data_IF_871393630878
#
_entry.id   IF_871393630878
#
_cell.length_a   1.000
_cell.length_b   1.000
_cell.length_c   1.000
_cell.angle_alpha   90.00
_cell.angle_beta   90.00
_cell.angle_gamma   90.00
#
_symmetry.space_group_name_H-M   'P 1'
#
loop_
_entity.id
_entity.type
_entity.pdbx_description
1 polymer ?
#
# COMPACT_ATOMS: atom_id res chain seq x y z
N UNK A 1 -2.28 -28.33 45.75
CA UNK A 1 -3.02 -27.73 45.07
C UNK A 1 -2.05 -27.10 43.96
N UNK A 2 -2.33 -27.36 42.63
CA UNK A 2 -1.17 -26.60 41.89
C UNK A 2 -2.15 -25.06 41.32
N UNK A 3 -1.53 -24.32 41.91
CA UNK A 3 -1.81 -23.04 41.11
C UNK A 3 -2.03 -23.24 39.66
N UNK A 4 -2.84 -22.89 39.03
CA UNK A 4 -2.84 -22.86 37.16
C UNK A 4 -2.61 -20.92 37.03
N UNK A 5 -1.51 -21.05 36.40
CA UNK A 5 -1.04 -19.92 35.92
C UNK A 5 -1.74 -19.64 34.46
N UNK A 6 -3.09 -18.80 34.27
CA UNK A 6 -3.31 -18.66 33.10
C UNK A 6 -2.44 -17.65 32.29
N UNK A 7 -1.47 -18.32 31.57
CA UNK A 7 -0.85 -17.17 30.21
C UNK A 7 -1.73 -16.57 29.21
N UNK A 8 -2.46 -15.00 29.83
CA UNK A 8 -2.95 -14.60 29.02
C UNK A 8 -1.98 -14.31 27.45
N UNK A 9 -2.71 -14.82 26.51
CA UNK A 9 -1.85 -15.12 24.96
C UNK A 9 -1.92 -13.52 24.40
N UNK A 10 -1.27 -12.60 24.80
CA UNK A 10 -1.21 -11.17 24.29
C UNK A 10 -0.87 -10.68 22.82
N UNK A 11 -0.76 -12.08 21.88
CA UNK A 11 -0.19 -12.21 20.94
C UNK A 11 -0.18 -11.66 19.35
N UNK A 12 -1.26 -10.74 19.40
CA UNK A 12 -2.70 -10.66 18.49
C UNK A 12 -3.55 -10.03 17.90
N UNK A 13 -3.11 -8.37 18.86
CA UNK A 13 -4.14 -7.61 18.48
C UNK A 13 -3.84 -6.21 17.97
N UNK A 14 -2.17 -6.28 17.68
CA UNK A 14 -1.52 -5.25 16.77
C UNK A 14 -2.45 -5.21 15.11
N UNK A 15 -2.69 -4.17 15.00
CA UNK A 15 -3.57 -3.82 13.54
C UNK A 15 -2.30 -3.85 12.58
N UNK A 16 -2.75 -4.60 11.43
CA UNK A 16 -1.58 -4.52 10.45
C UNK A 16 -1.19 -3.21 10.15
N UNK A 17 -0.05 -2.82 9.82
CA UNK A 17 0.44 -1.40 10.06
C UNK A 17 1.01 -0.80 8.51
N UNK A 18 1.05 -2.41 7.62
CA UNK A 18 1.34 -2.03 6.02
C UNK A 18 -0.43 -1.82 5.37
N UNK A 19 -0.07 -1.22 4.35
CA UNK A 19 -1.25 -1.04 3.20
C UNK A 19 -0.50 -1.31 2.16
N UNK A 20 -1.85 -1.08 0.99
CA UNK A 20 -1.30 -1.05 -0.24
C UNK A 20 -2.29 -0.09 -0.95
N UNK A 21 -1.69 0.93 -1.77
CA UNK A 21 -2.48 1.57 -2.44
C UNK A 21 -2.34 1.22 -3.89
N UNK A 22 -2.98 2.07 -5.10
CA UNK A 22 -2.94 2.34 -6.25
C UNK A 22 -2.23 3.74 -6.34
N UNK A 23 -1.09 4.25 -7.11
CA UNK A 23 -0.63 5.21 -7.38
C UNK A 23 -0.43 5.20 -9.06
N UNK A 24 -1.57 6.51 -9.58
CA UNK A 24 -1.21 6.95 -10.88
C UNK A 24 -0.57 8.64 -10.87
N UNK A 25 0.89 8.53 -11.66
CA UNK A 25 1.51 9.64 -11.42
C UNK A 25 2.25 10.21 -12.63
N UNK A 26 3.12 11.01 -13.16
CA UNK A 26 3.79 11.67 -14.69
C UNK A 26 5.03 11.31 -14.24
N UNK A 27 5.63 10.40 -15.07
CA UNK A 27 6.94 10.39 -14.81
C UNK A 27 7.94 11.35 -15.42
N UNK A 28 9.30 11.39 -15.72
CA UNK A 28 10.16 12.89 -16.16
C UNK A 28 10.07 12.44 -17.79
N UNK A 29 9.52 11.19 -18.34
CA UNK A 29 9.86 11.09 -20.14
C UNK A 29 8.52 11.67 -20.47
N UNK A 30 6.95 12.35 -19.57
CA UNK A 30 5.66 12.53 -19.95
C UNK A 30 5.14 11.35 -19.84
N UNK A 31 4.94 9.97 -19.25
CA UNK A 31 3.99 9.36 -19.39
C UNK A 31 3.29 8.89 -18.20
N UNK A 32 2.09 8.73 -18.43
CA UNK A 32 1.13 8.08 -17.23
C UNK A 32 1.64 6.75 -16.85
N UNK A 33 2.12 6.63 -15.71
CA UNK A 33 2.54 5.46 -14.99
C UNK A 33 1.31 5.03 -13.78
N UNK A 34 1.04 4.12 -13.84
CA UNK A 34 -0.09 3.38 -13.11
C UNK A 34 0.78 2.09 -12.09
N UNK A 35 0.64 1.85 -10.53
CA UNK A 35 1.45 0.62 -10.20
C UNK A 35 0.78 0.65 -8.61
N UNK A 36 0.77 -0.50 -7.99
CA UNK A 36 0.46 -0.88 -7.15
C UNK A 36 1.67 -0.42 -5.54
N UNK A 37 1.71 0.28 -4.66
CA UNK A 37 2.44 0.82 -3.36
C UNK A 37 2.08 -0.40 -2.73
N UNK A 38 3.16 -1.29 -1.89
CA UNK A 38 2.97 -1.93 -0.61
C UNK A 38 3.51 -0.77 0.02
N UNK A 39 3.08 0.01 1.66
CA UNK A 39 3.53 0.69 2.35
C UNK A 39 3.48 0.00 3.89
N UNK A 40 4.95 -0.26 3.82
CA UNK A 40 5.48 -0.72 4.90
C UNK A 40 5.27 0.09 6.38
N UNK A 41 4.58 -0.08 7.49
CA UNK A 41 4.77 1.02 8.79
C UNK A 41 5.52 -0.05 9.96
N UNK A 42 6.75 -0.35 10.05
CA UNK A 42 7.26 -0.38 11.14
C UNK A 42 7.28 0.54 12.05
N UNK A 43 6.83 -0.01 13.42
CA UNK A 43 6.71 0.61 14.29
C UNK A 43 8.33 1.00 14.98
N UNK A 44 8.38 1.83 14.82
CA UNK A 44 9.85 2.68 15.20
C UNK A 44 11.28 2.68 13.95
N UNK A 45 10.42 1.97 12.64
CA UNK A 45 11.85 2.33 11.63
C UNK A 45 11.35 3.37 10.59
N UNK A 46 10.19 4.11 10.63
CA UNK A 46 9.36 4.68 9.62
C UNK A 46 8.89 4.22 9.03
N UNK A 47 8.54 4.93 7.30
CA UNK A 47 7.69 3.95 6.42
C UNK A 47 8.38 4.17 5.21
N UNK A 48 8.31 2.91 4.57
CA UNK A 48 8.89 2.23 3.60
C UNK A 48 8.19 2.18 2.48
N UNK A 49 8.39 2.56 0.89
CA UNK A 49 7.02 2.36 -0.48
C UNK A 49 8.14 1.76 -0.92
N UNK A 50 7.38 0.29 -1.52
CA UNK A 50 7.86 -0.83 -2.58
C UNK A 50 6.93 -0.74 -3.99
N UNK A 51 7.22 0.32 -4.96
CA UNK A 51 6.59 -0.09 -6.33
C UNK A 51 6.71 -1.38 -7.08
N UNK A 52 5.40 -1.86 -7.05
CA UNK A 52 5.17 -3.01 -8.12
C UNK A 52 4.23 -3.31 -8.96
N UNK A 53 4.23 -3.81 -10.03
CA UNK A 53 3.64 -3.65 -11.21
C UNK A 53 3.50 -2.31 -12.13
N UNK A 54 4.38 -2.08 -12.07
CA UNK A 54 4.47 -0.84 -12.71
C UNK A 54 4.11 -0.88 -14.13
N UNK A 55 2.86 0.04 -14.84
CA UNK A 55 2.48 0.11 -16.13
C UNK A 55 2.56 1.35 -16.73
N UNK A 56 3.37 1.89 -17.72
CA UNK A 56 3.73 3.23 -17.41
C UNK A 56 3.42 3.34 -19.65
N UNK A 57 2.20 4.45 -20.11
CA UNK A 57 1.95 4.51 -21.32
C UNK A 57 1.83 6.33 -21.69
N UNK A 58 2.34 6.46 -23.19
CA UNK A 58 2.04 8.22 -22.86
C UNK A 58 0.44 8.76 -22.70
N UNK A 59 0.14 9.50 -22.30
CA UNK A 59 -1.03 10.08 -22.60
C UNK A 59 -1.39 10.40 -24.37
N UNK A 60 -2.65 10.36 -24.77
CA UNK A 60 -3.42 10.20 -26.16
C UNK A 60 -2.66 11.84 -27.11
N UNK A 61 -2.73 11.79 -28.11
CA UNK A 61 -2.20 13.33 -28.79
C UNK A 61 -3.42 14.16 -28.56
N UNK A 62 -2.58 15.20 -27.71
CA UNK A 62 -3.56 16.61 -27.76
C UNK A 62 -4.35 16.91 -26.36
N UNK A 63 -4.13 15.42 -25.11
CA UNK A 63 -4.24 15.23 -23.91
C UNK A 63 -2.90 15.12 -23.26
N UNK A 64 -3.50 16.16 -21.95
CA UNK A 64 -2.22 16.41 -20.94
C UNK A 64 -2.50 15.05 -20.27
N UNK A 65 -1.62 14.39 -19.50
CA UNK A 65 -1.68 13.68 -18.13
C UNK A 65 -3.05 14.03 -16.81
N UNK A 66 -3.65 13.30 -16.60
CA UNK A 66 -4.40 13.56 -15.31
C UNK A 66 -3.87 13.98 -13.96
N UNK A 67 -4.08 14.63 -13.02
CA UNK A 67 -3.77 14.46 -12.00
C UNK A 67 -2.93 13.60 -11.58
N UNK A 68 -1.64 13.62 -10.21
CA UNK A 68 -1.35 12.44 -9.62
C UNK A 68 -2.51 12.00 -8.64
N UNK A 69 -2.70 10.44 -8.48
CA UNK A 69 -3.67 10.38 -7.41
C UNK A 69 -3.04 9.08 -6.76
N UNK A 70 -3.59 8.81 -5.16
CA UNK A 70 -3.05 7.79 -4.71
C UNK A 70 -4.44 7.13 -3.94
N UNK A 71 -5.04 5.84 -4.06
CA UNK A 71 -5.68 5.16 -3.55
C UNK A 71 -5.70 4.11 -3.24
N UNK A 72 -6.79 3.63 -1.76
CA UNK A 72 -6.15 2.70 -1.01
C UNK A 72 -6.77 1.01 -2.35
N UNK A 73 -6.38 0.05 -2.18
CA UNK A 73 -6.57 -0.84 -2.65
C UNK A 73 -8.60 -1.43 -2.10
N UNK A 74 -9.20 -2.00 -2.79
CA UNK A 74 -10.50 -2.13 -2.48
C UNK A 74 -10.05 -3.26 -1.71
N UNK A 75 -11.15 -2.94 0.03
CA UNK A 75 -11.47 -4.19 0.86
C UNK A 75 -11.81 -5.51 -0.21
N UNK A 76 -10.97 -6.48 0.52
CA UNK A 76 -11.35 -8.10 -0.35
C UNK A 76 -12.44 -8.10 0.90
N UNK A 77 -13.34 -8.75 0.63
CA UNK A 77 -14.53 -9.59 0.95
C UNK A 77 -14.23 -10.60 1.78
N UNK A 78 -14.14 -10.94 3.44
CA UNK A 78 -13.83 -12.20 3.72
C UNK A 78 -14.71 -13.25 3.64
N UNK A 79 -14.54 -14.00 2.86
CA UNK A 79 -15.66 -15.09 2.81
C UNK A 79 -15.45 -15.98 4.26
#
# INVERSE_FOLDING_TARGET
MAAGTALLVAGCTDPPTDSSEIVTFTDGHGRVCTGSVVVDREQNEGTDYEITGLDCEYPPEGRSPGPDSYRPLPQRESD
#
